data_IF_227859011890
#
_entry.id   IF_227859011890
#
_cell.length_a   1.000
_cell.length_b   1.000
_cell.length_c   1.000
_cell.angle_alpha   90.00
_cell.angle_beta   90.00
_cell.angle_gamma   90.00
#
_symmetry.space_group_name_H-M   'P 1'
#
loop_
_entity.id
_entity.type
_entity.pdbx_description
1 polymer ?
#
# COMPACT_ATOMS: atom_id res chain seq x y z
N UNK A 1 1.73 -3.10 -20.01
CA UNK A 1 0.99 -4.38 -19.27
C UNK A 1 -0.37 -3.97 -19.31
N UNK A 2 -1.36 -4.40 -19.60
CA UNK A 2 -2.59 -4.38 -18.93
C UNK A 2 -2.56 -5.73 -17.77
N UNK A 3 -3.12 -5.43 -16.84
CA UNK A 3 -3.48 -6.03 -15.82
C UNK A 3 -4.43 -6.92 -16.10
N UNK A 4 -4.78 -8.53 -15.57
CA UNK A 4 -6.07 -9.16 -15.25
C UNK A 4 -7.29 -8.04 -14.24
N UNK A 5 -7.73 -7.40 -14.39
CA UNK A 5 -8.51 -6.94 -13.56
C UNK A 5 -10.11 -7.07 -13.45
N UNK A 6 -10.23 -8.16 -14.24
CA UNK A 6 -11.48 -9.37 -14.34
C UNK A 6 -11.19 -10.54 -13.29
N UNK A 7 -10.01 -10.69 -13.31
CA UNK A 7 -9.47 -11.93 -11.79
C UNK A 7 -9.37 -11.14 -10.67
N UNK A 8 -8.48 -10.09 -10.85
CA UNK A 8 -8.64 -9.51 -9.64
C UNK A 8 -10.00 -8.90 -9.14
N UNK A 9 -10.73 -8.91 -9.82
CA UNK A 9 -12.01 -8.00 -9.15
C UNK A 9 -12.72 -9.33 -8.34
N UNK A 10 -12.82 -10.96 -8.47
CA UNK A 10 -12.89 -11.57 -7.95
C UNK A 10 -12.19 -11.84 -6.71
N UNK A 11 -11.28 -10.97 -6.37
CA UNK A 11 -10.51 -11.29 -4.90
C UNK A 11 -11.04 -10.29 -3.76
N UNK A 12 -12.06 -9.31 -4.30
CA UNK A 12 -12.31 -8.60 -3.41
C UNK A 12 -13.42 -8.70 -3.18
N UNK A 13 -14.24 -8.23 -1.91
CA UNK A 13 -15.88 -8.10 -1.14
C UNK A 13 -15.74 -6.87 -1.79
N UNK A 14 -17.55 -7.23 -1.79
CA UNK A 14 -17.91 -5.96 -2.08
C UNK A 14 -18.08 -4.63 -1.05
N UNK A 15 -17.50 -4.69 0.03
CA UNK A 15 -17.39 -3.75 1.26
C UNK A 15 -15.88 -3.33 1.10
N UNK A 16 -14.72 -4.03 0.34
CA UNK A 16 -13.71 -3.82 0.25
C UNK A 16 -13.31 -2.46 0.39
N UNK A 17 -11.97 -1.56 1.36
CA UNK A 17 -11.85 -0.31 0.92
C UNK A 17 -10.21 -0.89 0.81
N UNK A 18 -9.81 0.73 -0.10
CA UNK A 18 -8.75 0.77 -0.51
C UNK A 18 -8.61 2.32 -0.01
N UNK A 19 -7.26 2.35 1.03
CA UNK A 19 -7.02 3.59 1.24
C UNK A 19 -5.67 4.36 1.38
N UNK A 20 -5.53 5.42 0.25
CA UNK A 20 -4.22 5.99 0.21
C UNK A 20 -3.90 7.04 1.21
N UNK A 21 -2.88 7.11 1.98
CA UNK A 21 -2.85 8.23 3.39
C UNK A 21 -2.23 9.07 2.64
N UNK A 22 -2.37 10.29 3.16
CA UNK A 22 -1.45 11.60 2.84
C UNK A 22 -2.36 12.86 2.70
N UNK A 23 -2.30 13.71 1.75
CA UNK A 23 -2.41 14.97 1.38
C UNK A 23 -1.95 15.47 -0.20
N UNK A 24 -2.25 14.09 -1.20
CA UNK A 24 -2.13 14.40 -2.53
C UNK A 24 -3.79 13.93 -2.99
N UNK A 25 -3.14 14.75 -4.63
CA UNK A 25 -4.36 14.88 -5.28
C UNK A 25 -5.29 13.31 -5.82
N UNK A 26 -4.56 12.00 -5.06
CA UNK A 26 -5.19 10.66 -5.01
C UNK A 26 -5.27 10.24 -3.73
N UNK A 27 -5.16 11.21 -2.34
CA UNK A 27 -5.22 10.32 -1.80
C UNK A 27 -6.71 10.35 -1.09
N UNK A 28 -7.12 9.76 -0.47
CA UNK A 28 -8.42 9.03 -0.11
C UNK A 28 -8.45 7.74 0.27
N UNK A 29 -10.51 7.19 0.10
CA UNK A 29 -10.61 6.17 0.24
C UNK A 29 -11.44 5.58 -0.95
N UNK A 30 -11.48 4.78 -1.32
CA UNK A 30 -12.73 4.01 -2.45
C UNK A 30 -12.76 2.43 -1.93
N UNK A 31 -13.72 2.71 -2.25
CA UNK A 31 -14.74 1.20 -1.48
C UNK A 31 -15.95 1.02 -2.59
N UNK A 32 -15.40 -0.86 -2.58
CA UNK A 32 -15.70 -1.74 -3.49
C UNK A 32 -14.77 -1.90 -4.84
N UNK A 33 -14.93 -3.18 -5.67
CA UNK A 33 -14.02 -3.68 -6.39
C UNK A 33 -14.09 -2.71 -7.90
N UNK A 34 -15.15 -1.87 -8.20
CA UNK A 34 -15.47 -0.82 -9.00
C UNK A 34 -14.26 0.16 -8.95
N UNK A 35 -14.64 0.71 -8.36
CA UNK A 35 -13.86 2.24 -7.19
C UNK A 35 -12.14 1.99 -7.44
N UNK A 36 -11.93 0.85 -6.68
CA UNK A 36 -10.31 0.90 -6.52
C UNK A 36 -10.20 0.05 -7.65
N UNK A 37 -10.41 -0.57 -8.41
CA UNK A 37 -9.89 -1.44 -9.93
C UNK A 37 -10.18 -0.82 -11.01
N UNK A 38 -11.17 -0.32 -10.94
CA UNK A 38 -12.14 0.95 -12.23
C UNK A 38 -11.90 2.51 -12.08
N UNK A 39 -11.54 2.64 -10.72
CA UNK A 39 -11.62 4.38 -10.80
C UNK A 39 -10.20 5.10 -9.94
N UNK A 40 -9.66 4.29 -9.17
CA UNK A 40 -8.07 4.23 -8.79
C UNK A 40 -7.17 3.90 -9.04
N UNK A 41 -6.97 2.88 -9.77
CA UNK A 41 -5.77 2.56 -10.87
C UNK A 41 -5.74 3.36 -12.03
N UNK A 42 -6.64 3.53 -13.03
CA UNK A 42 -6.61 4.75 -13.84
C UNK A 42 -6.52 5.64 -13.21
N UNK A 43 -6.96 6.47 -12.34
CA UNK A 43 -6.29 7.59 -12.04
C UNK A 43 -5.17 7.85 -11.21
N UNK A 44 -4.21 6.74 -11.35
CA UNK A 44 -3.02 6.64 -10.73
C UNK A 44 -1.73 6.89 -12.08
N UNK A 45 -2.43 5.91 -13.07
CA UNK A 45 -2.00 5.97 -14.24
C UNK A 45 -1.89 6.94 -15.01
N UNK A 46 -3.15 7.97 -15.02
CA UNK A 46 -3.34 9.50 -15.29
C UNK A 46 -1.86 10.45 -14.73
N UNK A 47 -1.57 9.98 -13.92
CA UNK A 47 -0.32 10.64 -12.95
C UNK A 47 1.06 10.40 -12.90
N UNK A 48 1.08 8.60 -12.99
CA UNK A 48 2.42 8.28 -13.50
C UNK A 48 3.16 7.86 -15.03
N UNK A 49 4.33 8.02 -15.07
CA UNK A 49 5.22 7.47 -16.26
C UNK A 49 5.10 5.84 -16.26
N UNK A 50 4.41 5.20 -16.93
CA UNK A 50 4.41 3.78 -16.60
C UNK A 50 5.34 3.08 -16.66
N UNK A 51 6.02 3.69 -17.98
CA UNK A 51 6.87 3.02 -18.13
C UNK A 51 8.30 3.19 -17.11
N UNK A 52 8.30 3.62 -16.32
CA UNK A 52 9.20 3.88 -15.31
C UNK A 52 8.85 3.61 -14.08
N UNK A 53 7.78 2.60 -14.17
CA UNK A 53 7.57 2.06 -12.45
C UNK A 53 8.40 0.93 -12.16
N UNK A 54 9.10 0.89 -11.29
CA UNK A 54 9.81 -0.14 -10.47
C UNK A 54 9.16 -0.45 -9.30
N UNK A 55 9.03 -1.46 -9.17
CA UNK A 55 8.54 -2.63 -7.61
C UNK A 55 9.14 -2.92 -6.97
N UNK A 56 9.33 -3.37 -5.89
CA UNK A 56 10.47 -4.02 -4.97
C UNK A 56 9.53 -4.62 -3.73
N UNK A 57 9.38 -5.82 -4.05
CA UNK A 57 8.58 -6.64 -3.00
C UNK A 57 9.06 -6.90 -1.82
N UNK A 58 9.12 -6.79 -0.33
CA UNK A 58 9.93 -6.96 1.06
C UNK A 58 9.62 -8.32 1.60
N UNK A 59 7.87 -8.57 1.26
CA UNK A 59 7.20 -9.56 1.78
C UNK A 59 5.99 -9.09 2.80
N UNK A 60 5.89 -10.48 3.54
CA UNK A 60 4.71 -10.25 3.89
C UNK A 60 4.92 -10.82 5.84
N UNK A 61 5.00 -9.79 6.55
CA UNK A 61 5.38 -9.82 7.97
C UNK A 61 4.22 -10.15 8.37
N UNK A 62 3.95 -11.56 8.66
CA UNK A 62 2.96 -12.30 9.67
C UNK A 62 2.54 -12.95 8.77
N UNK A 63 1.22 -13.78 9.50
CA UNK A 63 0.33 -14.86 9.17
C UNK A 63 -0.44 -14.58 9.44
N UNK A 64 -2.40 -14.59 9.24
CA UNK A 64 -3.20 -14.37 9.89
C UNK A 64 -4.21 -13.29 9.26
N UNK A 65 -5.54 -12.61 9.96
CA UNK A 65 -5.61 -11.66 10.04
C UNK A 65 -5.87 -10.54 10.41
N UNK A 66 -5.61 -9.41 10.40
CA UNK A 66 -5.18 -8.69 9.03
C UNK A 66 -3.56 -9.29 8.66
N UNK A 67 -3.54 -9.65 7.11
CA UNK A 67 -2.10 -9.42 6.60
C UNK A 67 -1.76 -8.33 6.37
N UNK A 68 -0.38 -7.87 6.54
CA UNK A 68 0.51 -7.16 5.88
C UNK A 68 1.37 -7.36 4.95
N UNK A 69 1.46 -6.71 4.06
CA UNK A 69 2.54 -7.04 2.59
C UNK A 69 3.40 -5.46 2.71
N UNK A 70 4.30 -5.63 2.82
CA UNK A 70 5.32 -4.83 2.17
C UNK A 70 6.06 -4.34 1.19
N UNK A 71 6.38 -3.22 0.64
CA UNK A 71 6.91 -3.29 -1.32
C UNK A 71 7.19 -1.71 -1.24
N UNK A 72 8.01 -1.60 -2.08
CA UNK A 72 8.75 0.49 -2.03
C UNK A 72 8.66 -0.34 -3.81
N UNK A 73 7.60 1.05 -3.96
CA UNK A 73 7.57 1.96 -5.34
C UNK A 73 8.01 2.74 -5.39
N UNK A 74 8.53 2.88 -7.01
CA UNK A 74 9.69 3.84 -7.38
C UNK A 74 9.25 4.29 -8.85
N UNK A 75 9.28 5.67 -9.33
CA UNK A 75 9.24 5.76 -10.44
C UNK A 75 8.84 7.34 -10.78
N UNK A 76 8.54 7.92 -12.20
CA UNK A 76 8.62 9.27 -12.67
C UNK A 76 7.18 9.71 -12.40
N UNK A 77 6.64 11.18 -11.79
CA UNK A 77 5.34 11.21 -12.11
C UNK A 77 5.19 12.29 -13.36
N UNK A 78 4.36 12.24 -14.01
CA UNK A 78 3.89 12.88 -15.42
C UNK A 78 4.31 14.11 -15.23
N UNK A 79 3.99 14.88 -14.18
CA UNK A 79 3.95 16.30 -13.87
C UNK A 79 5.71 16.71 -13.06
N UNK A 80 6.24 16.07 -13.46
CA UNK A 80 7.70 15.84 -13.53
C UNK A 80 8.49 16.71 -11.62
N UNK A 81 7.62 16.37 -10.89
CA UNK A 81 7.88 16.40 -9.44
C UNK A 81 8.66 14.58 -8.77
N UNK A 82 9.79 13.93 -9.06
CA UNK A 82 10.18 12.86 -8.30
C UNK A 82 9.40 12.75 -6.52
N UNK A 83 8.40 11.63 -6.56
CA UNK A 83 7.91 11.56 -5.10
C UNK A 83 9.50 10.71 -4.41
N UNK A 84 9.52 11.62 -3.25
CA UNK A 84 10.62 10.94 -2.42
C UNK A 84 9.84 9.95 -1.59
N UNK A 85 9.76 8.63 -1.92
CA UNK A 85 9.47 7.83 -0.83
C UNK A 85 10.52 7.92 0.18
N UNK A 86 9.81 8.69 1.20
CA UNK A 86 10.64 8.69 2.65
C UNK A 86 10.03 7.31 3.30
N UNK A 87 11.41 6.51 3.76
CA UNK A 87 11.77 5.13 4.54
C UNK A 87 10.64 5.80 5.67
N UNK A 88 10.01 5.13 6.60
CA UNK A 88 9.07 5.39 7.66
C UNK A 88 10.17 4.37 8.30
N UNK A 89 10.63 5.12 9.27
CA UNK A 89 11.81 3.72 10.51
C UNK A 89 10.92 3.31 10.74
N UNK A 90 11.76 1.98 11.20
CA UNK A 90 10.99 0.92 11.92
C UNK A 90 10.13 1.32 13.02
N UNK A 91 9.12 0.62 13.38
CA UNK A 91 8.19 0.94 14.50
C UNK A 91 9.27 0.44 15.60
N UNK A 92 9.67 1.35 16.32
CA UNK A 92 10.34 1.28 17.76
C UNK A 92 9.10 0.33 18.58
N UNK A 93 10.37 -0.94 18.64
CA UNK A 93 9.58 -2.07 19.44
C UNK A 93 9.83 -1.89 20.68
N UNK A 94 8.94 -1.18 22.05
CA UNK A 94 9.20 -1.22 23.01
C UNK A 94 9.39 -2.39 23.83
N UNK A 95 10.55 -2.67 24.60
CA UNK A 95 10.56 -3.84 25.04
C UNK A 95 9.32 -4.06 25.93
N UNK A 96 9.14 -4.75 26.27
CA UNK A 96 8.45 -5.37 27.82
C UNK A 96 8.78 -5.74 28.56
N UNK A 97 9.17 -4.71 29.47
CA UNK A 97 10.10 -5.10 31.03
C UNK A 97 9.36 -6.37 31.33
N UNK A 98 10.18 -7.44 31.52
CA UNK A 98 9.29 -8.96 32.38
C UNK A 98 9.31 -8.26 33.72
N UNK A 99 8.01 -8.73 34.02
CA UNK A 99 7.66 -8.61 35.90
C UNK A 99 8.47 -9.10 36.55
N UNK A 100 9.00 -8.14 37.55
CA UNK A 100 9.80 -8.45 38.53
C UNK A 100 9.26 -9.56 39.13
N UNK A 101 10.21 -10.78 38.95
CA UNK A 101 10.31 -11.73 40.00
C UNK A 101 10.12 -11.55 41.48
N UNK A 102 9.22 -11.33 42.35
CA UNK A 102 8.90 -11.45 43.85
C UNK A 102 9.60 -12.88 44.63
N UNK A 103 11.06 -12.48 44.84
CA UNK A 103 11.63 -13.56 45.66
C UNK A 103 11.09 -13.32 46.80
N UNK A 104 10.88 -14.86 47.43
CA UNK A 104 10.65 -15.07 49.08
C UNK A 104 11.54 -14.53 50.28
#
# INVERSE_FOLDING_TARGET
MAGDFEAARSLYAPGATWTLPGDLPLSGTWTGPDRILGESVPAMRDRLETDSLEFEFEGVPGEGEPVLAEWNTRGASRTGRPGVSARPGPPTRTPTRPPRASRP
#
